data_IF_287780166236
#
_entry.id   IF_287780166236
#
_cell.length_a   1.000
_cell.length_b   1.000
_cell.length_c   1.000
_cell.angle_alpha   90.00
_cell.angle_beta   90.00
_cell.angle_gamma   90.00
#
_symmetry.space_group_name_H-M   'P 1'
#
loop_
_entity.id
_entity.type
_entity.pdbx_description
1 polymer ?
#
# COMPACT_ATOMS: atom_id res chain seq x y z
N UNK A 1 9.93 5.66 22.02
CA UNK A 1 10.03 5.47 20.66
C UNK A 1 12.05 5.33 20.54
N UNK A 2 12.33 3.92 20.02
CA UNK A 2 13.41 4.22 19.31
C UNK A 2 13.74 4.14 17.98
N UNK A 3 15.00 4.05 17.44
CA UNK A 3 14.96 4.10 16.40
C UNK A 3 14.43 2.99 15.22
N UNK A 4 13.41 2.91 14.18
CA UNK A 4 13.30 1.43 13.45
C UNK A 4 13.54 1.50 11.76
N UNK A 5 14.32 1.07 11.31
CA UNK A 5 14.59 0.78 9.99
C UNK A 5 13.26 -0.28 9.69
N UNK A 6 13.04 0.38 8.35
CA UNK A 6 11.59 -0.27 7.42
C UNK A 6 12.52 -0.37 6.21
N UNK A 7 11.65 -1.43 5.78
CA UNK A 7 11.87 -1.78 4.21
C UNK A 7 10.51 -1.50 3.50
N UNK A 8 10.60 -1.02 2.54
CA UNK A 8 9.42 -1.30 1.55
C UNK A 8 9.47 -2.00 0.17
N UNK A 9 9.24 -2.76 -0.21
CA UNK A 9 8.87 -3.58 -1.39
C UNK A 9 8.34 -3.55 -2.79
N UNK A 10 9.07 -3.92 -3.81
CA UNK A 10 8.32 -3.70 -4.71
C UNK A 10 8.72 -5.07 -5.92
N UNK A 11 7.57 -5.90 -6.35
CA UNK A 11 7.78 -7.27 -6.97
C UNK A 11 6.94 -7.36 -7.78
N UNK A 12 7.18 -7.86 -9.05
CA UNK A 12 6.12 -8.61 -10.33
C UNK A 12 5.45 -9.70 -9.27
N UNK A 13 4.58 -9.65 -8.75
CA UNK A 13 3.39 -10.48 -8.26
C UNK A 13 2.68 -11.10 -9.96
N UNK A 14 2.52 -12.92 -9.68
CA UNK A 14 1.37 -13.64 -10.42
C UNK A 14 -0.06 -13.66 -9.64
N UNK A 15 -0.48 -13.32 -10.65
CA UNK A 15 -2.23 -13.54 -10.78
C UNK A 15 -2.11 -15.01 -10.20
N UNK A 16 -3.25 -14.95 -9.41
CA UNK A 16 -3.74 -16.48 -8.14
C UNK A 16 -3.19 -17.36 -7.42
N UNK A 17 -1.20 -16.92 -8.07
CA UNK A 17 -0.01 -17.52 -7.66
C UNK A 17 0.33 -17.01 -6.20
N UNK A 18 -0.42 -18.12 -5.51
CA UNK A 18 0.04 -17.11 -4.10
C UNK A 18 1.52 -17.83 -3.95
N UNK A 19 1.83 -19.27 -4.16
CA UNK A 19 2.81 -19.87 -3.79
C UNK A 19 3.76 -18.89 -4.27
N UNK A 20 4.15 -18.93 -5.80
CA UNK A 20 5.00 -17.60 -6.22
C UNK A 20 5.08 -16.50 -5.75
N UNK A 21 4.08 -15.61 -5.37
CA UNK A 21 4.04 -14.73 -4.55
C UNK A 21 4.67 -14.63 -3.50
N UNK A 22 4.12 -15.73 -2.26
CA UNK A 22 5.04 -15.94 -1.08
C UNK A 22 6.35 -16.10 -0.80
N UNK A 23 6.94 -16.54 -2.24
CA UNK A 23 8.18 -16.96 -2.03
C UNK A 23 8.97 -15.90 -2.80
N UNK A 24 8.67 -15.02 -3.53
CA UNK A 24 8.90 -13.35 -3.26
C UNK A 24 9.35 -12.69 -2.30
N UNK A 25 8.33 -12.79 -1.24
CA UNK A 25 7.99 -12.05 -0.13
C UNK A 25 8.91 -12.74 0.84
N UNK A 26 9.40 -14.09 0.96
CA UNK A 26 10.24 -15.07 1.81
C UNK A 26 11.20 -14.31 1.79
N UNK A 27 12.12 -14.29 0.13
CA UNK A 27 13.70 -14.06 -0.14
C UNK A 27 13.79 -12.56 0.09
N UNK A 28 12.60 -11.46 -0.05
CA UNK A 28 12.75 -9.94 -0.07
C UNK A 28 12.54 -9.83 1.30
N UNK A 29 12.35 -10.45 2.31
CA UNK A 29 11.87 -10.27 3.79
C UNK A 29 13.72 -10.95 4.74
N UNK A 30 14.05 -11.95 3.76
CA UNK A 30 15.13 -12.40 4.13
C UNK A 30 16.34 -11.38 3.78
N UNK A 31 16.30 -11.47 2.97
CA UNK A 31 17.08 -10.16 2.14
C UNK A 31 17.48 -8.81 3.49
N UNK A 32 15.79 -8.49 3.24
CA UNK A 32 15.74 -7.23 4.03
C UNK A 32 16.24 -6.78 5.55
N UNK A 33 15.94 -8.41 6.47
CA UNK A 33 16.18 -8.64 7.35
C UNK A 33 17.81 -9.16 7.98
N UNK A 34 18.62 -9.67 6.93
CA UNK A 34 20.37 -9.47 6.66
C UNK A 34 20.54 -7.99 6.44
N UNK A 35 19.72 -7.01 5.85
CA UNK A 35 20.62 -5.31 6.15
C UNK A 35 19.92 -4.87 6.94
N UNK A 36 19.53 -5.60 8.03
CA UNK A 36 19.16 -5.06 9.45
C UNK A 36 17.61 -4.57 9.46
N UNK A 37 16.84 -4.54 8.56
CA UNK A 37 15.22 -4.23 8.76
C UNK A 37 14.78 -4.40 9.75
N UNK A 38 13.56 -3.78 11.03
CA UNK A 38 12.65 -4.76 12.04
C UNK A 38 11.57 -4.91 10.91
N UNK A 39 11.11 -4.29 9.87
CA UNK A 39 10.17 -4.25 9.23
C UNK A 39 10.00 -4.62 7.78
N UNK A 40 9.14 -5.36 6.89
CA UNK A 40 9.21 -5.12 5.83
C UNK A 40 7.80 -4.88 5.00
N UNK A 41 6.95 -3.77 3.88
CA UNK A 41 6.06 -3.72 3.46
C UNK A 41 5.59 -4.37 2.07
N UNK A 42 5.09 -4.80 1.59
CA UNK A 42 5.01 -5.35 0.73
C UNK A 42 3.17 -4.42 -0.60
N UNK A 43 3.31 -4.46 -1.43
CA UNK A 43 2.07 -3.73 -2.48
C UNK A 43 0.38 -4.36 -1.63
N UNK A 44 -0.61 -3.65 -1.82
CA UNK A 44 -1.28 -4.06 -2.02
C UNK A 44 -2.05 -5.34 -3.01
N UNK A 45 -2.51 -6.58 -2.23
CA UNK A 45 -2.86 -7.50 -3.01
C UNK A 45 -1.31 -8.40 -3.52
N UNK A 46 -0.61 -8.14 -2.49
CA UNK A 46 0.74 -8.77 -3.03
C UNK A 46 1.06 -10.40 -3.33
N UNK A 47 0.28 -10.88 -2.32
CA UNK A 47 -0.31 -11.99 -2.06
C UNK A 47 -0.55 -12.84 -3.52
N UNK A 48 -1.96 -12.23 -3.81
CA UNK A 48 -3.31 -12.69 -4.11
C UNK A 48 -2.80 -12.48 -5.98
N UNK A 49 -2.42 -11.14 -5.63
CA UNK A 49 -2.14 -10.34 -7.25
C UNK A 49 -3.56 -9.44 -7.46
N UNK A 50 -3.91 -8.65 -8.50
CA UNK A 50 -4.61 -7.35 -8.06
C UNK A 50 -5.40 -7.26 -9.80
N UNK A 51 -4.89 -6.97 -10.63
CA UNK A 51 -5.51 -6.55 -11.74
C UNK A 51 -6.79 -7.55 -12.24
N UNK A 52 -6.25 -9.06 -12.41
CA UNK A 52 -7.14 -10.23 -13.16
C UNK A 52 -8.25 -10.24 -12.17
N UNK A 53 -8.20 -9.68 -11.13
CA UNK A 53 -9.65 -10.19 -10.11
C UNK A 53 -10.77 -9.18 -10.27
N UNK A 54 -10.54 -7.89 -11.89
CA UNK A 54 -11.84 -7.58 -11.86
C UNK A 54 -12.55 -8.60 -13.24
N UNK A 55 -11.96 -9.78 -13.74
CA UNK A 55 -12.74 -10.78 -14.10
C UNK A 55 -13.29 -11.69 -14.00
N UNK A 56 -13.08 -11.91 -12.56
CA UNK A 56 -13.53 -13.38 -11.50
C UNK A 56 -15.09 -12.97 -11.07
N UNK A 57 -15.74 -14.34 -11.31
CA UNK A 57 -17.07 -14.59 -10.93
C UNK A 57 -16.97 -14.24 -8.97
N UNK A 58 -18.15 -14.20 -8.56
CA UNK A 58 -18.08 -14.09 -7.16
C UNK A 58 -17.68 -15.09 -6.24
N UNK A 59 -17.88 -16.82 -7.41
CA UNK A 59 -17.31 -18.24 -7.11
C UNK A 59 -15.91 -17.72 -7.08
N UNK A 60 -14.75 -17.39 -7.97
CA UNK A 60 -13.65 -17.18 -7.79
C UNK A 60 -13.56 -16.74 -7.43
N UNK A 61 -13.48 -15.98 -6.81
CA UNK A 61 -13.11 -14.82 -5.22
C UNK A 61 -13.13 -15.35 -4.10
N UNK A 62 -14.31 -16.18 -3.84
CA UNK A 62 -14.87 -16.63 -3.12
C UNK A 62 -13.27 -17.98 -2.93
N UNK A 63 -12.95 -19.00 -4.53
CA UNK A 63 -11.93 -19.48 -3.70
C UNK A 63 -10.46 -18.93 -3.80
N UNK A 64 -10.30 -17.85 -4.47
CA UNK A 64 -9.27 -17.27 -4.26
C UNK A 64 -9.08 -16.66 -2.85
N UNK A 65 -9.79 -15.61 -1.79
CA UNK A 65 -10.26 -15.30 -0.82
C UNK A 65 -10.08 -16.27 0.58
N UNK A 66 -8.91 -16.18 1.53
CA UNK A 66 -8.75 -16.30 2.44
C UNK A 66 -9.21 -15.87 3.94
N UNK A 67 -9.25 -16.94 4.92
CA UNK A 67 -9.88 -16.45 6.73
C UNK A 67 -9.16 -15.79 6.97
N UNK A 68 -9.00 -15.21 7.97
CA UNK A 68 -7.88 -14.36 8.84
C UNK A 68 -8.33 -14.48 10.28
N UNK A 69 -7.89 -15.37 11.07
CA UNK A 69 -6.43 -15.69 10.33
C UNK A 69 -5.98 -16.57 10.15
N UNK A 70 -6.60 -17.46 10.05
CA UNK A 70 -6.25 -18.78 10.40
C UNK A 70 -5.85 -19.30 8.50
N UNK A 71 -6.00 -18.75 7.59
CA UNK A 71 -5.84 -18.82 6.37
C UNK A 71 -4.28 -19.10 6.06
N UNK A 72 -4.05 -20.34 4.55
CA UNK A 72 -2.36 -20.70 4.52
C UNK A 72 -1.74 -20.01 4.45
N UNK A 73 -1.67 -19.03 3.83
CA UNK A 73 -1.02 -17.68 3.38
C UNK A 73 -0.75 -16.90 4.40
N UNK A 74 -1.71 -16.92 5.74
CA UNK A 74 -1.16 -16.00 6.76
C UNK A 74 -0.40 -16.50 7.95
N UNK A 75 -0.82 -18.42 7.91
CA UNK A 75 0.24 -18.88 8.59
C UNK A 75 1.73 -19.49 7.81
N UNK A 76 1.54 -19.29 6.48
CA UNK A 76 3.15 -18.90 5.75
C UNK A 76 3.83 -17.45 6.09
N UNK A 77 2.67 -16.79 6.00
CA UNK A 77 3.84 -15.19 6.52
C UNK A 77 4.25 -14.99 7.55
N UNK A 78 3.67 -15.61 9.13
CA UNK A 78 3.86 -15.35 10.30
C UNK A 78 5.13 -16.94 10.44
N UNK A 79 5.58 -17.48 9.43
CA UNK A 79 6.61 -18.87 9.54
C UNK A 79 7.89 -18.19 9.07
N UNK A 80 7.29 -17.24 7.97
CA UNK A 80 8.86 -16.19 7.31
C UNK A 80 8.81 -15.03 8.12
N UNK A 81 8.01 -14.24 8.74
CA UNK A 81 8.07 -13.47 9.98
C UNK A 81 9.21 -13.58 11.11
N UNK A 82 8.50 -15.26 11.50
CA UNK A 82 9.60 -16.05 12.44
C UNK A 82 10.70 -16.29 12.65
N UNK A 83 11.23 -17.08 11.18
CA UNK A 83 12.48 -17.39 10.61
C UNK A 83 13.14 -16.45 10.61
N UNK A 84 13.08 -15.49 9.97
CA UNK A 84 13.91 -13.85 9.30
C UNK A 84 13.88 -12.77 10.50
N UNK A 85 13.19 -13.38 11.69
CA UNK A 85 13.07 -11.89 13.03
C UNK A 85 12.47 -10.62 12.48
N UNK A 86 11.69 -10.52 11.56
CA UNK A 86 11.37 -9.42 10.76
C UNK A 86 10.14 -9.23 10.67
N UNK A 87 9.18 -8.17 11.07
CA UNK A 87 7.81 -7.72 10.82
C UNK A 87 7.48 -7.57 9.65
N UNK A 88 6.26 -8.27 8.75
CA UNK A 88 6.02 -7.85 7.76
C UNK A 88 4.66 -7.91 7.57
N UNK A 89 4.60 -6.96 6.17
CA UNK A 89 2.80 -6.16 5.87
C UNK A 89 2.44 -6.39 4.80
N UNK A 90 1.72 -7.36 3.88
CA UNK A 90 1.43 -7.65 3.12
C UNK A 90 0.05 -7.89 2.77
N UNK A 91 -0.59 -7.82 1.69
CA UNK A 91 -2.18 -7.60 1.52
C UNK A 91 -2.33 -8.97 0.77
N UNK A 92 -3.95 -9.25 0.22
CA UNK A 92 -4.90 -10.65 -0.13
C UNK A 92 -6.14 -10.06 0.35
N UNK A 93 -6.65 -10.61 -0.80
CA UNK A 93 -8.20 -10.98 -0.17
C UNK A 93 -8.41 -11.87 0.36
N UNK A 94 -9.52 -11.34 1.69
CA UNK A 94 -10.21 -11.89 2.21
C UNK A 94 -11.63 -12.31 2.57
N UNK A 95 -12.07 -13.37 3.01
CA UNK A 95 -13.50 -13.99 2.93
C UNK A 95 -13.89 -13.69 4.13
N UNK A 96 -15.07 -13.72 4.64
CA UNK A 96 -15.55 -14.15 6.33
C UNK A 96 -16.77 -15.23 6.35
N UNK A 97 -17.33 -15.54 7.49
CA UNK A 97 -18.20 -16.99 7.68
C UNK A 97 -19.52 -15.96 7.13
N UNK A 98 -19.61 -15.09 6.57
CA UNK A 98 -20.98 -14.76 5.48
C UNK A 98 -21.03 -14.62 3.68
N UNK A 99 -19.58 -14.97 3.43
CA UNK A 99 -18.88 -15.14 2.37
C UNK A 99 -19.20 -13.41 1.64
N UNK A 100 -18.73 -12.69 2.61
CA UNK A 100 -18.61 -11.22 2.26
C UNK A 100 -17.12 -11.28 1.87
N UNK A 101 -16.59 -10.84 1.12
CA UNK A 101 -15.10 -10.14 0.10
C UNK A 101 -14.69 -9.28 0.92
N UNK A 102 -13.14 -9.22 0.84
CA UNK A 102 -12.67 -8.12 1.62
C UNK A 102 -11.46 -7.23 0.65
N UNK A 103 -10.77 -6.47 0.12
CA UNK A 103 -9.58 -6.60 0.50
C UNK A 103 -9.06 -6.26 1.37
N UNK A 104 -7.93 -7.13 1.94
CA UNK A 104 -7.27 -6.87 3.36
C UNK A 104 -5.86 -6.74 3.34
N UNK A 105 -5.03 -6.22 4.00
CA UNK A 105 -4.02 -5.72 4.30
C UNK A 105 -3.05 -6.19 5.99
N UNK A 106 -1.98 -7.07 5.98
CA UNK A 106 -1.94 -7.43 6.87
C UNK A 106 -0.83 -6.80 7.83
N UNK A 107 -0.66 -7.03 9.03
CA UNK A 107 0.87 -6.71 9.73
C UNK A 107 1.31 -7.98 10.60
N UNK A 108 1.56 -8.79 10.55
CA UNK A 108 2.43 -10.19 11.26
C UNK A 108 3.83 -9.83 11.81
N UNK A 109 4.11 -10.25 12.92
CA UNK A 109 5.57 -11.02 13.16
C UNK A 109 5.46 -12.38 14.00
N UNK A 110 6.41 -12.61 14.59
CA UNK A 110 6.64 -14.10 14.87
C UNK A 110 6.03 -14.64 16.28
N UNK A 111 4.79 -13.78 16.47
CA UNK A 111 3.98 -14.19 17.14
C UNK A 111 2.83 -14.35 16.57
N UNK A 112 2.48 -13.77 15.63
CA UNK A 112 1.11 -13.96 14.97
C UNK A 112 0.89 -12.64 14.22
N UNK A 113 -0.79 -12.69 14.29
CA UNK A 113 -1.27 -11.44 13.92
C UNK A 113 -1.07 -10.55 14.42
N UNK A 114 -0.79 -9.04 13.97
CA UNK A 114 -0.84 -8.35 14.99
C UNK A 114 -1.89 -6.65 14.43
N UNK A 115 -1.95 -6.76 13.04
CA UNK A 115 -3.14 -5.87 12.78
C UNK A 115 -3.89 -6.37 11.47
N UNK A 116 -5.07 -5.95 11.33
CA UNK A 116 -6.13 -6.17 9.82
C UNK A 116 -6.48 -5.38 10.08
N UNK A 117 -6.22 -4.86 8.63
CA UNK A 117 -6.93 -3.73 7.97
C UNK A 117 -7.69 -4.18 6.61
N UNK A 118 -9.14 -3.94 6.46
CA UNK A 118 -9.89 -3.94 5.08
C UNK A 118 -10.08 -2.60 4.59
N UNK A 119 -10.00 -2.33 3.42
CA UNK A 119 -9.78 -1.42 2.79
C UNK A 119 -11.40 -0.95 2.42
N UNK A 120 -10.98 0.42 2.79
CA UNK A 120 -12.28 1.48 3.24
C UNK A 120 -13.66 1.84 2.06
N UNK A 121 -12.36 1.73 0.42
CA UNK A 121 -12.74 2.15 -0.41
C UNK A 121 -12.09 0.82 -1.70
N UNK A 122 -13.37 -0.47 -1.86
CA UNK A 122 -12.72 -1.25 -2.47
C UNK A 122 -12.94 -1.22 -3.88
N UNK A 123 -12.02 -1.59 -5.18
CA UNK A 123 -11.68 -1.22 -6.67
C UNK A 123 -11.80 -2.89 -6.58
N UNK A 124 -12.05 -2.91 -8.14
CA UNK A 124 -11.39 -3.92 -8.99
C UNK A 124 -12.77 -5.00 -9.39
N UNK A 125 -13.68 -5.43 -8.02
CA UNK A 125 -14.14 -6.54 -8.32
C UNK A 125 -15.78 -5.82 -7.82
N UNK A 126 -17.05 -5.86 -8.59
CA UNK A 126 -18.42 -5.28 -7.83
C UNK A 126 -18.71 -6.35 -6.51
N UNK A 127 -17.90 -7.55 -5.90
CA UNK A 127 -18.35 -8.56 -5.05
C UNK A 127 -17.27 -7.70 -3.78
N UNK A 128 -16.43 -7.14 -4.07
CA UNK A 128 -16.00 -6.42 -2.77
C UNK A 128 -16.22 -5.49 -1.87
N UNK A 129 -16.27 -6.00 -0.14
CA UNK A 129 -17.36 -5.01 0.51
C UNK A 129 -16.46 -4.11 1.33
N UNK A 130 -16.54 -2.52 1.76
CA UNK A 130 -16.04 -1.79 1.97
C UNK A 130 -15.74 -2.36 3.49
N UNK A 131 -14.57 -1.46 3.96
CA UNK A 131 -14.27 -1.79 5.61
C UNK A 131 -14.80 -0.67 5.99
N UNK A 132 -14.89 -0.60 7.60
CA UNK A 132 -15.93 0.09 8.17
C UNK A 132 -15.26 1.11 9.49
N UNK A 133 -13.78 0.54 9.57
CA UNK A 133 -13.19 1.40 10.83
C UNK A 133 -11.72 1.75 9.97
N UNK A 134 -11.22 2.50 10.40
CA UNK A 134 -9.55 2.79 10.21
C UNK A 134 -8.64 1.68 11.86
N UNK A 135 -7.62 1.31 11.04
CA UNK A 135 -6.59 0.36 11.48
C UNK A 135 -5.53 1.30 12.26
N UNK A 136 -5.36 1.40 13.60
CA UNK A 136 -4.34 1.51 14.54
C UNK A 136 -3.98 0.45 15.10
N UNK A 137 -2.82 0.47 15.17
CA UNK A 137 -1.62 -0.65 15.53
C UNK A 137 -0.19 -0.26 16.39
N UNK A 138 0.54 -0.80 17.25
CA UNK A 138 1.44 -0.27 17.66
C UNK A 138 3.13 -1.71 17.05
N UNK A 139 3.98 -1.09 16.80
CA UNK A 139 4.97 -2.03 16.34
C UNK A 139 6.70 -1.34 17.24
N UNK A 140 7.09 -2.08 18.09
CA UNK A 140 8.37 -1.38 18.48
C UNK A 140 7.94 0.57 19.50
N UNK A 141 6.85 0.59 20.14
CA UNK A 141 6.38 1.51 20.67
C UNK A 141 6.28 2.82 19.32
N UNK A 142 6.10 2.21 18.11
CA UNK A 142 5.67 3.30 16.81
C UNK A 142 3.90 3.24 17.02
N UNK A 143 3.21 3.99 16.97
CA UNK A 143 1.81 3.99 16.52
C UNK A 143 1.59 4.01 15.22
N UNK A 144 1.23 3.33 14.55
CA UNK A 144 1.54 2.98 13.14
C UNK A 144 -0.40 2.71 12.68
N UNK A 145 -0.18 2.82 11.16
CA UNK A 145 -1.52 2.88 11.02
C UNK A 145 -1.66 2.28 9.56
N UNK A 146 -2.41 1.81 9.00
CA UNK A 146 -2.61 1.35 6.93
C UNK A 146 -3.58 2.27 6.59
N UNK A 147 -3.80 2.64 5.61
CA UNK A 147 -4.51 3.06 4.26
C UNK A 147 -4.10 2.50 2.96
N UNK A 148 -5.31 1.69 2.04
CA UNK A 148 -4.83 1.06 1.59
C UNK A 148 -5.14 1.77 -0.29
N UNK A 149 -4.37 2.07 -0.78
CA UNK A 149 -4.47 2.89 -2.30
C UNK A 149 -4.98 3.61 -2.18
N UNK A 150 -6.04 3.82 -2.78
CA UNK A 150 -7.20 4.89 -3.12
C UNK A 150 -7.78 5.59 -1.64
N UNK A 151 -7.64 4.57 -0.30
CA UNK A 151 -7.36 5.70 0.71
C UNK A 151 -6.69 6.67 1.18
N UNK A 152 -5.77 6.45 0.64
CA UNK A 152 -4.60 7.28 0.73
C UNK A 152 -4.69 8.97 0.01
N UNK A 153 -5.71 8.89 -1.04
CA UNK A 153 -5.88 10.04 -2.29
C UNK A 153 -7.27 10.98 -1.03
N UNK A 154 -7.71 10.52 -0.44
CA UNK A 154 -8.73 11.07 0.29
C UNK A 154 -7.83 11.89 1.62
N UNK A 155 -8.13 13.06 1.64
CA UNK A 155 -7.14 13.70 2.85
C UNK A 155 -7.46 13.49 3.87
N UNK A 156 -8.85 13.44 4.92
CA UNK A 156 -9.60 12.87 5.72
C UNK A 156 -9.39 11.73 5.97
N UNK A 157 -9.01 10.55 4.98
CA UNK A 157 -8.38 9.69 5.90
C UNK A 157 -7.31 9.38 6.44
N UNK A 158 -6.68 10.36 5.77
CA UNK A 158 -4.81 10.49 6.28
C UNK A 158 -4.75 11.65 7.86
N UNK A 159 -5.37 12.34 7.82
CA UNK A 159 -5.63 13.15 8.72
C UNK A 159 -6.37 12.75 10.13
N UNK A 160 -7.44 11.66 9.80
CA UNK A 160 -8.06 10.93 10.41
C UNK A 160 -7.09 10.02 11.67
N UNK A 161 -6.66 9.12 10.66
CA UNK A 161 -5.63 8.25 11.03
C UNK A 161 -4.54 9.13 12.23
N UNK A 162 -3.91 9.94 11.62
CA UNK A 162 -2.74 10.50 12.23
C UNK A 162 -3.64 11.70 13.49
N UNK A 163 -4.77 11.66 13.29
CA UNK A 163 -5.60 12.34 15.00
C UNK A 163 -5.68 11.03 15.95
N UNK A 164 -6.11 9.86 15.27
CA UNK A 164 -6.03 8.78 16.14
C UNK A 164 -4.57 8.21 16.76
N UNK A 165 -3.46 8.87 16.38
CA UNK A 165 -2.21 8.70 16.66
C UNK A 165 -0.88 8.44 15.86
N UNK A 166 -1.37 8.09 14.52
CA UNK A 166 -0.17 7.21 13.76
C UNK A 166 0.61 8.22 13.91
N UNK A 167 1.69 7.91 13.90
CA UNK A 167 3.17 8.42 13.50
C UNK A 167 3.74 7.71 12.46
N UNK A 168 3.58 6.05 11.75
CA UNK A 168 3.57 5.80 10.24
C UNK A 168 2.43 5.42 9.94
N UNK A 169 2.58 5.64 8.88
CA UNK A 169 1.44 5.51 7.65
C UNK A 169 1.48 4.06 6.67
N UNK A 170 1.34 3.02 6.37
CA UNK A 170 1.63 1.82 5.52
C UNK A 170 0.65 2.50 4.34
N UNK A 171 1.22 2.35 3.23
CA UNK A 171 0.09 3.02 2.13
C UNK A 171 0.29 2.18 0.98
N UNK A 172 0.27 0.54 1.12
CA UNK A 172 0.10 -0.15 0.16
C UNK A 172 -0.96 0.13 -1.26
N UNK A 173 -0.25 -0.13 -2.07
CA UNK A 173 -0.98 0.23 -3.14
C UNK A 173 -0.55 -0.48 -4.49
N UNK A 174 -1.28 -0.53 -5.50
CA UNK A 174 -1.93 -1.88 -6.72
C UNK A 174 -2.15 -0.64 -7.96
N UNK A 175 -1.28 0.56 -8.01
CA UNK A 175 -1.82 1.79 -8.96
C UNK A 175 -0.71 1.98 -10.14
N UNK A 176 -1.46 3.04 -10.82
CA UNK A 176 -0.31 3.64 -11.73
C UNK A 176 -0.58 2.93 -13.23
N UNK A 177 -0.74 3.17 -14.60
CA UNK A 177 -0.83 3.02 -15.81
C UNK A 177 -1.88 2.12 -15.84
N UNK A 178 -2.88 3.20 -15.21
CA UNK A 178 -4.22 2.77 -15.77
C UNK A 178 -5.09 3.23 -16.30
N UNK A 179 -6.02 2.83 -17.00
CA UNK A 179 -7.20 3.73 -17.92
C UNK A 179 -7.26 5.08 -17.20
N UNK A 180 -7.49 6.26 -17.40
CA UNK A 180 -8.24 7.46 -16.20
C UNK A 180 -8.86 8.60 -17.14
N UNK A 181 -9.34 9.06 -16.92
CA UNK A 181 -9.41 10.17 -17.81
C UNK A 181 -8.86 11.40 -17.43
N UNK A 182 -8.49 11.12 -16.02
CA UNK A 182 -7.11 12.27 -15.90
C UNK A 182 -5.96 12.80 -16.73
N UNK A 183 -6.02 13.89 -16.81
CA UNK A 183 -5.11 14.32 -17.89
C UNK A 183 -3.59 13.69 -17.08
N UNK A 184 -2.65 13.15 -18.20
CA UNK A 184 -1.29 12.41 -18.15
C UNK A 184 -1.58 10.94 -17.53
N UNK A 185 -2.66 10.36 -16.97
CA UNK A 185 -2.97 9.20 -17.04
C UNK A 185 -3.03 8.26 -17.95
N UNK A 186 -2.92 6.95 -18.07
CA UNK A 186 -3.23 5.94 -19.29
C UNK A 186 -2.19 4.80 -18.96
N UNK A 187 -2.28 4.55 -19.90
CA UNK A 187 -1.55 3.17 -20.12
C UNK A 187 -0.43 3.24 -20.75
N UNK A 188 0.70 2.38 -20.22
CA UNK A 188 2.42 2.22 -20.71
C UNK A 188 2.36 0.89 -21.71
N UNK A 189 2.61 1.02 -22.71
CA UNK A 189 2.89 -0.05 -23.36
C UNK A 189 3.38 -1.25 -23.14
N UNK A 190 2.86 -2.20 -23.04
CA UNK A 190 3.82 -3.67 -22.30
C UNK A 190 4.89 -3.60 -22.76
N UNK A 191 4.83 -3.44 -24.13
CA UNK A 191 6.37 -3.91 -25.35
C UNK A 191 7.65 -2.73 -24.52
N UNK A 192 7.15 -1.62 -24.16
CA UNK A 192 8.24 -1.14 -23.50
C UNK A 192 9.04 -1.78 -21.88
N UNK A 193 7.98 -2.71 -21.24
CA UNK A 193 8.13 -3.10 -20.01
C UNK A 193 9.12 -4.63 -20.99
N UNK A 194 9.03 -5.57 -22.05
CA UNK A 194 9.65 -6.56 -22.60
C UNK A 194 10.92 -6.42 -22.92
N UNK A 195 10.69 -5.06 -23.60
CA UNK A 195 11.60 -4.11 -24.16
C UNK A 195 13.17 -3.89 -23.06
N UNK A 196 12.60 -3.76 -21.99
CA UNK A 196 13.45 -2.86 -20.86
C UNK A 196 15.03 -3.16 -20.31
N UNK A 197 15.28 -3.70 -20.98
CA UNK A 197 17.06 -4.87 -21.04
C UNK A 197 17.26 -3.65 -22.31
N UNK A 198 16.88 -4.05 -23.52
CA UNK A 198 17.71 -2.99 -24.61
C UNK A 198 17.29 -1.59 -24.80
N UNK A 199 16.39 -1.40 -24.22
CA UNK A 199 15.47 -0.07 -24.08
C UNK A 199 14.99 0.78 -22.69
N UNK A 200 15.73 0.85 -21.59
CA UNK A 200 15.68 0.93 -20.53
C UNK A 200 14.81 2.28 -20.39
N UNK A 201 15.67 3.38 -21.12
CA UNK A 201 15.59 4.99 -21.04
C UNK A 201 13.88 4.92 -21.42
N UNK A 202 13.38 4.43 -22.67
CA UNK A 202 12.06 4.76 -23.02
C UNK A 202 10.85 4.34 -22.04
N UNK A 203 11.09 3.50 -21.00
CA UNK A 203 10.45 2.45 -19.84
C UNK A 203 10.30 3.79 -19.15
N UNK A 204 11.83 3.99 -18.36
CA UNK A 204 12.02 5.41 -17.68
C UNK A 204 11.74 6.41 -17.59
N UNK A 205 11.36 6.85 -18.87
CA UNK A 205 10.55 8.28 -19.14
C UNK A 205 9.11 8.27 -18.97
N UNK A 206 8.52 7.26 -19.18
CA UNK A 206 7.26 7.00 -18.99
C UNK A 206 6.65 6.30 -17.09
N UNK A 207 7.85 5.96 -16.25
CA UNK A 207 7.48 5.89 -15.23
C UNK A 207 7.69 6.67 -14.51
N UNK A 208 8.82 7.72 -14.53
CA UNK A 208 9.33 9.00 -14.01
C UNK A 208 8.01 10.20 -14.19
N UNK A 209 7.24 9.88 -15.69
CA UNK A 209 6.82 10.73 -15.81
C UNK A 209 5.58 10.80 -15.45
N UNK A 210 4.36 11.83 -16.13
CA UNK A 210 2.94 12.26 -15.85
C UNK A 210 1.89 10.53 -15.37
N UNK A 211 1.96 9.63 -15.88
CA UNK A 211 1.98 8.20 -15.80
C UNK A 211 2.24 7.49 -14.75
N UNK A 212 3.50 8.15 -14.09
CA UNK A 212 3.99 7.12 -12.90
C UNK A 212 4.80 7.96 -11.96
N UNK A 213 5.80 8.62 -11.61
CA UNK A 213 6.46 8.86 -10.01
C UNK A 213 5.77 10.87 -10.20
N UNK A 214 6.01 10.98 -11.45
CA UNK A 214 5.21 12.87 -11.50
C UNK A 214 3.92 12.78 -10.60
N UNK A 215 3.42 11.74 -10.49
CA UNK A 215 1.58 11.73 -10.51
C UNK A 215 2.04 11.57 -9.18
N UNK A 216 2.48 10.41 -8.34
CA UNK A 216 3.23 10.27 -7.48
C UNK A 216 3.58 11.47 -6.26
N UNK A 217 4.30 12.08 -6.71
CA UNK A 217 4.92 13.68 -6.43
C UNK A 217 3.43 14.78 -6.35
N UNK A 218 2.61 14.36 -7.21
CA UNK A 218 1.41 15.79 -6.74
C UNK A 218 0.92 15.49 -5.21
N UNK A 219 0.90 14.43 -4.56
CA UNK A 219 -0.10 14.50 -3.51
C UNK A 219 1.05 13.66 -2.15
N UNK A 220 1.60 12.74 -2.82
CA UNK A 220 2.11 11.99 -1.57
C UNK A 220 3.21 12.05 -0.44
N UNK A 221 3.65 12.98 -1.45
CA UNK A 221 4.81 13.98 0.08
C UNK A 221 3.56 14.31 0.30
N UNK A 222 2.80 15.36 0.25
CA UNK A 222 1.87 16.35 0.91
C UNK A 222 0.58 15.70 2.07
N UNK A 223 0.63 14.09 1.95
CA UNK A 223 0.62 13.71 2.61
C UNK A 223 1.55 13.28 4.55
N UNK A 224 2.61 13.36 3.81
CA UNK A 224 3.65 13.35 5.08
C UNK A 224 3.75 14.62 5.92
N UNK A 225 4.09 15.19 4.68
CA UNK A 225 4.36 16.63 5.83
C UNK A 225 2.98 17.28 6.16
N UNK A 226 1.73 17.68 6.01
CA UNK A 226 0.86 18.07 6.46
C UNK A 226 0.49 17.38 7.93
N UNK A 227 0.65 16.33 7.64
CA UNK A 227 0.43 15.23 8.64
C UNK A 227 1.66 14.70 10.04
N UNK A 228 2.39 15.30 9.35
CA UNK A 228 3.64 15.21 10.44
C UNK A 228 4.05 13.58 10.78
N UNK A 229 4.01 13.01 9.37
CA UNK A 229 3.97 11.05 9.77
C UNK A 229 5.22 10.54 8.84
N UNK A 230 5.64 9.39 8.80
CA UNK A 230 6.41 8.94 7.87
C UNK A 230 5.38 8.32 6.77
N UNK A 231 5.95 8.41 5.81
CA UNK A 231 4.56 7.33 4.69
C UNK A 231 5.70 6.46 4.06
N UNK A 232 4.89 4.96 4.20
CA UNK A 232 5.62 4.23 3.36
C UNK A 232 4.70 3.63 2.49
N UNK A 233 5.08 4.00 1.51
CA UNK A 233 4.21 3.58 -0.01
C UNK A 233 4.96 2.19 -0.47
N UNK A 234 4.32 1.40 -0.81
CA UNK A 234 4.24 -0.01 -1.18
C UNK A 234 3.68 -0.13 -2.74
N UNK A 235 4.22 -0.45 -3.55
CA UNK A 235 3.76 -0.51 -5.24
C UNK A 235 4.28 -1.88 -5.81
N UNK A 236 3.45 -2.61 -6.60
CA UNK A 236 3.98 -3.31 -7.53
C UNK A 236 5.03 -2.88 -8.64
N UNK A 237 5.55 -3.95 -8.83
CA UNK A 237 6.79 -3.19 -10.49
C UNK A 237 6.20 -4.48 -11.60
N UNK A 238 6.53 -4.18 -12.99
CA UNK A 238 5.69 -5.45 -14.06
C UNK A 238 4.60 -4.76 -14.06
N UNK A 239 3.99 -6.22 -14.91
CA UNK A 239 2.86 -6.59 -15.25
C UNK A 239 1.73 -6.92 -14.66
N UNK A 240 0.54 -6.71 -14.46
CA UNK A 240 -0.27 -6.95 -13.26
C UNK A 240 -1.59 -7.09 -14.15
N UNK A 241 -1.93 -8.83 -14.74
CA UNK A 241 -3.14 -8.55 -15.78
C UNK A 241 -2.70 -7.92 -17.27
N UNK A 242 -3.25 -6.65 -17.67
CA UNK A 242 -3.35 -6.50 -18.73
C UNK A 242 -2.23 -5.37 -18.44
N UNK A 243 -2.09 -4.46 -17.37
CA UNK A 243 -1.67 -3.07 -16.70
C UNK A 243 -0.09 -3.13 -16.57
N UNK A 244 0.89 -2.48 -16.91
CA UNK A 244 2.24 -2.03 -16.17
C UNK A 244 2.11 -1.28 -14.99
N UNK A 245 2.44 -1.81 -14.27
CA UNK A 245 2.53 -1.16 -12.82
C UNK A 245 3.83 -0.75 -12.72
N UNK A 246 4.47 0.82 -12.31
CA UNK A 246 5.52 1.39 -12.56
C UNK A 246 6.48 1.35 -11.31
N UNK A 247 6.01 0.25 -10.13
CA UNK A 247 6.98 0.29 -9.02
C UNK A 247 6.94 1.80 -8.01
N UNK A 248 8.28 2.10 -7.83
CA UNK A 248 8.22 3.52 -7.13
C UNK A 248 8.14 3.51 -5.45
N UNK A 249 8.25 1.93 -5.55
CA UNK A 249 8.46 2.07 -3.52
C UNK A 249 9.01 2.91 -2.76
N UNK A 250 9.05 3.73 -2.16
CA UNK A 250 9.23 4.57 -1.48
C UNK A 250 9.21 4.75 0.52
N UNK A 251 10.02 5.67 1.05
CA UNK A 251 9.79 5.67 2.53
C UNK A 251 10.11 7.04 2.59
N UNK A 252 8.70 8.15 2.96
CA UNK A 252 8.70 9.68 2.95
C UNK A 252 8.61 10.25 4.31
N UNK A 253 9.71 11.00 4.55
CA UNK A 253 9.42 11.33 6.08
C UNK A 253 8.35 12.55 6.37
N UNK A 254 8.77 12.88 7.83
CA UNK A 254 7.46 14.10 7.83
C UNK A 254 7.88 15.23 7.40
N UNK A 255 8.80 15.59 6.86
CA UNK A 255 9.58 17.14 5.95
C UNK A 255 8.57 16.59 5.16
N UNK A 256 8.13 15.82 4.03
CA UNK A 256 7.56 15.29 2.37
C UNK A 256 9.27 14.93 2.15
N UNK A 257 10.20 14.93 2.43
CA UNK A 257 11.31 14.46 1.77
C UNK A 257 11.17 12.71 1.62
N UNK A 258 11.78 12.49 0.70
CA UNK A 258 11.73 10.78 0.19
C UNK A 258 13.63 10.56 0.53
N UNK A 259 13.16 9.97 2.12
CA UNK A 259 14.49 8.84 2.68
C UNK A 259 15.39 8.10 1.27
N UNK A 260 14.13 7.04 0.70
CA UNK A 260 15.03 6.10 0.28
C UNK A 260 14.21 5.88 -1.25
N UNK A 261 13.79 5.00 -2.55
CA UNK A 261 12.72 4.74 -3.47
C UNK A 261 13.43 3.98 -4.34
N UNK A 262 12.49 2.69 -4.72
CA UNK A 262 13.01 1.77 -5.33
C UNK A 262 13.42 2.43 -7.12
N UNK A 263 14.03 2.45 -7.89
CA UNK A 263 14.39 2.83 -8.69
C UNK A 263 14.58 1.76 -10.19
N UNK A 264 15.05 0.10 -9.21
CA UNK A 264 15.36 -0.64 -10.55
C UNK A 264 13.84 -1.02 -11.30
N UNK A 265 14.03 -1.95 -12.25
CA UNK A 265 13.03 -2.31 -12.91
C UNK A 265 12.77 -4.25 -12.29
N UNK A 266 13.43 -4.20 -11.53
CA UNK A 266 13.31 -5.47 -10.91
C UNK A 266 12.42 -5.67 -9.06
N UNK A 267 12.49 -6.89 -8.44
CA UNK A 267 12.10 -6.94 -7.31
C UNK A 267 13.13 -6.52 -6.85
N UNK A 268 12.61 -5.86 -5.67
CA UNK A 268 13.98 -5.05 -4.80
C UNK A 268 13.31 -3.87 -3.66
N UNK A 269 13.92 -3.56 -2.60
CA UNK A 269 13.18 -2.49 -1.71
C UNK A 269 14.47 -1.44 -1.45
N UNK A 270 13.43 -0.39 -0.91
CA UNK A 270 14.04 0.55 -0.48
C UNK A 270 14.18 0.93 1.23
N UNK A 271 15.23 1.08 1.91
CA UNK A 271 15.10 0.87 3.18
C UNK A 271 15.49 2.39 4.08
N UNK A 272 14.66 2.86 5.21
CA UNK A 272 15.27 3.75 6.12
C UNK A 272 15.00 3.79 7.29
N UNK A 273 16.02 4.32 7.80
CA UNK A 273 15.55 4.25 9.11
C UNK A 273 14.92 5.68 9.99
N UNK A 274 13.80 5.23 10.33
CA UNK A 274 12.92 6.59 11.40
C UNK A 274 13.32 6.79 12.40
N UNK A 275 13.08 8.30 12.80
CA UNK A 275 13.94 8.52 14.33
C UNK A 275 12.53 9.17 14.68
N UNK A 276 12.23 9.36 15.87
CA UNK A 276 10.71 9.77 16.53
C UNK A 276 11.13 11.41 16.91
N UNK A 277 12.29 11.81 16.46
CA UNK A 277 12.82 13.47 16.81
C UNK A 277 11.79 14.46 15.51
N UNK A 278 11.80 14.07 14.04
CA UNK A 278 11.71 14.19 13.21
C UNK A 278 10.09 14.87 12.90
N UNK A 279 8.88 13.70 14.10
CA UNK A 279 8.14 13.98 14.36
C UNK A 279 7.83 15.54 14.48
N UNK A 280 8.18 15.49 15.57
CA UNK A 280 7.76 16.94 16.45
C UNK A 280 8.75 18.15 15.67
N UNK A 281 9.75 18.36 14.81
CA UNK A 281 10.41 19.10 14.13
C UNK A 281 9.61 19.45 13.18
N UNK A 282 8.41 18.58 12.60
CA UNK A 282 7.58 19.16 11.03
C UNK A 282 6.49 20.49 11.58
N UNK A 283 6.76 20.56 10.05
CA UNK A 283 5.52 21.67 10.06
C UNK A 283 4.38 20.98 10.59
N UNK A 284 3.63 19.98 10.17
CA UNK A 284 2.36 19.69 10.30
C UNK A 284 2.31 18.75 11.67
N UNK A 285 3.10 18.92 12.57
CA UNK A 285 3.47 18.98 13.94
C UNK A 285 2.24 20.00 14.71
N UNK A 286 3.09 21.03 13.76
CA UNK A 286 2.22 22.45 14.91
C UNK A 286 0.79 22.72 13.61
N UNK A 287 1.12 22.14 12.10
CA UNK A 287 -0.82 22.68 12.08
C UNK A 287 -1.76 21.51 12.54
N UNK A 288 -1.40 20.58 13.29
CA UNK A 288 -2.32 19.57 13.73
C UNK A 288 -2.57 20.45 15.06
N UNK A 289 -1.78 20.68 15.74
CA UNK A 289 -2.47 21.53 17.37
C UNK A 289 -2.91 22.82 16.85
N UNK A 290 -2.78 23.66 15.41
CA UNK A 290 -3.43 24.81 15.34
C UNK A 290 -4.82 24.44 14.42
N UNK A 291 -5.21 23.30 14.59
CA UNK A 291 -6.38 23.26 13.88
C UNK A 291 -7.63 23.73 14.89
N UNK A 292 -8.29 24.25 14.13
CA UNK A 292 -9.72 25.09 14.48
C UNK A 292 -10.86 24.64 14.43
N UNK A 293 -10.99 22.89 15.21
CA UNK A 293 -12.72 22.23 14.41
C UNK A 293 -13.82 23.44 14.88
N UNK A 294 -13.75 23.98 15.87
CA UNK A 294 -14.72 25.20 16.35
C UNK A 294 -15.45 25.38 14.44
N UNK A 295 -14.12 25.84 13.34
CA UNK A 295 -14.73 26.97 12.82
C UNK A 295 -15.26 25.95 11.39
N UNK A 296 -14.93 25.06 11.14
CA UNK A 296 -14.91 23.45 10.11
C UNK A 296 -15.51 22.23 10.02
N UNK A 297 -16.05 21.79 11.41
CA UNK A 297 -16.64 20.06 11.91
C UNK A 297 -17.95 20.47 11.22
N UNK A 298 -18.71 21.27 11.50
CA UNK A 298 -20.06 21.56 10.94
C UNK A 298 -20.06 21.38 9.03
N UNK A 299 -19.06 21.92 9.01
CA UNK A 299 -18.98 21.44 6.97
C UNK A 299 -18.27 20.00 7.04
N UNK A 300 -17.36 19.90 7.47
CA UNK A 300 -16.83 18.82 6.96
C UNK A 300 -17.26 17.43 7.45
N UNK A 301 -17.95 17.74 8.52
CA UNK A 301 -18.71 16.27 9.44
C UNK A 301 -20.59 16.33 8.13
N UNK A 302 -20.22 17.12 7.44
CA UNK A 302 -21.75 16.61 7.04
C UNK A 302 -22.12 15.52 6.29
N UNK A 303 -23.14 14.80 6.22
CA UNK A 303 -23.57 14.00 5.52
C UNK A 303 -23.74 13.69 4.17
N UNK A 304 -23.46 13.18 3.59
CA UNK A 304 -23.45 12.82 2.20
C UNK A 304 -23.31 11.09 1.42
N UNK A 305 -24.09 11.27 0.64
CA UNK A 305 -23.87 10.11 -0.13
C UNK A 305 -22.39 9.39 -0.61
N UNK A 306 -21.93 8.78 -0.20
CA UNK A 306 -20.37 8.37 0.31
C UNK A 306 -20.20 7.23 -1.33
N UNK A 307 -19.64 7.62 -2.21
CA UNK A 307 -19.03 6.75 -3.33
C UNK A 307 -18.16 5.48 -3.30
N UNK A 308 -18.45 4.71 -1.90
CA UNK A 308 -17.48 3.85 -1.50
C UNK A 308 -17.04 2.85 -2.48
N UNK A 309 -17.70 2.26 -3.54
CA UNK A 309 -16.99 1.48 -4.76
C UNK A 309 -16.60 2.91 -5.66
N UNK A 310 -15.46 2.29 -6.35
CA UNK A 310 -15.30 3.37 -7.37
C UNK A 310 -15.73 2.49 -8.67
N UNK A 311 -16.73 3.33 -9.34
CA UNK A 311 -17.13 2.69 -10.40
C UNK A 311 -16.82 2.63 -11.52
N UNK A 312 -15.64 3.98 -11.90
CA UNK A 312 -15.38 4.42 -13.27
C UNK A 312 -14.54 3.84 -13.65
N UNK A 313 -14.08 2.54 -13.34
CA UNK A 313 -12.86 1.34 -14.09
C UNK A 313 -14.05 0.44 -14.79
N UNK A 314 -15.22 0.98 -15.08
CA UNK A 314 -16.00 0.16 -16.12
C UNK A 314 -15.59 0.05 -17.62
N UNK A 315 -14.40 -0.14 -17.98
CA UNK A 315 -13.93 -0.19 -19.37
C UNK A 315 -14.00 -1.10 -20.62
N UNK A 316 -15.33 -1.94 -20.34
CA UNK A 316 -16.17 -2.07 -21.31
C UNK A 316 -16.78 -0.81 -22.30
N UNK A 317 -16.20 -0.55 -22.84
CA UNK A 317 -16.66 0.48 -24.16
C UNK A 317 -15.88 0.96 -24.82
#
# INVERSE_FOLDING_TARGET
>A
MDKIKISTAQFEHRNADKTYNLSVIERLSEEASKEGSDVIAFHECSITGYTFARHLSKEQMLDLAEFIPNGESILKLIDIAKRNNIIILAGLFEKDANDNLFKTYLCVNKDGLVAKCRKLHPFINPYLTPGDKYCIFEMNDWKCGILICYDNNIIENVRAITLLGANVIFMPHATMCTPSPRPGAGFVSPDLWKNRETDPTSLRLEFDGMKGRQWLMKWLPARAYDNAIYAVFSNPIGMDDDQLKNGCSMIIDPFGDILDECRTFDDSFATATLTPEKLSQAGGYRYIKARRPDLYRDIIGQSHESEQKVVWLHYDK
#
